data_IF_824963278109
#
_entry.id   IF_824963278109
#
_cell.length_a   1.000
_cell.length_b   1.000
_cell.length_c   1.000
_cell.angle_alpha   90.00
_cell.angle_beta   90.00
_cell.angle_gamma   90.00
#
_symmetry.space_group_name_H-M   'P 1'
#
loop_
_entity.id
_entity.type
_entity.pdbx_description
1 polymer ?
#
# COMPACT_ATOMS: atom_id res chain seq x y z
N UNK A 1 14.37 -6.78 -5.27
CA UNK A 1 13.35 -7.47 -5.43
C UNK A 1 12.88 -8.31 -6.71
N UNK A 2 12.02 -9.30 -6.29
CA UNK A 2 11.58 -10.10 -8.06
C UNK A 2 9.84 -9.38 -8.57
N UNK A 3 10.07 -9.10 -9.73
CA UNK A 3 8.51 -8.83 -10.08
C UNK A 3 8.32 -9.95 -11.90
N UNK A 4 6.80 -10.03 -11.81
CA UNK A 4 7.07 -11.20 -13.07
C UNK A 4 5.60 -10.86 -13.82
N UNK A 5 5.24 -11.21 -14.75
CA UNK A 5 4.24 -10.96 -15.77
C UNK A 5 4.26 -9.97 -16.51
N UNK A 6 3.99 -9.75 -17.72
CA UNK A 6 3.87 -9.11 -18.94
C UNK A 6 3.67 -7.55 -18.51
N UNK A 7 2.35 -7.38 -18.18
CA UNK A 7 2.01 -6.11 -17.86
C UNK A 7 2.70 -5.31 -16.85
N UNK A 8 3.44 -6.42 -16.13
CA UNK A 8 4.12 -5.97 -14.46
C UNK A 8 5.35 -5.01 -15.27
N UNK A 9 6.52 -6.14 -16.03
CA UNK A 9 7.27 -5.68 -16.63
C UNK A 9 7.61 -4.87 -17.83
N UNK A 10 6.42 -4.34 -18.52
CA UNK A 10 6.01 -3.34 -19.47
C UNK A 10 5.66 -2.11 -18.37
N UNK A 11 5.07 -2.22 -17.75
CA UNK A 11 5.04 -0.82 -16.60
C UNK A 11 6.72 -0.17 -15.95
N UNK A 12 7.21 -1.53 -15.37
CA UNK A 12 8.27 -1.26 -14.85
C UNK A 12 9.37 -0.54 -15.82
N UNK A 13 9.43 -1.37 -17.41
CA UNK A 13 9.79 -0.77 -18.46
C UNK A 13 9.94 0.25 -18.73
N UNK A 14 8.38 0.84 -18.87
CA UNK A 14 8.08 2.23 -19.05
C UNK A 14 8.51 3.32 -18.26
N UNK A 15 8.65 2.98 -16.85
CA UNK A 15 8.68 3.59 -15.88
C UNK A 15 10.18 3.83 -15.98
N UNK A 16 10.74 4.43 -14.52
CA UNK A 16 12.53 5.18 -13.94
C UNK A 16 12.87 3.74 -13.29
N UNK A 17 12.11 3.12 -12.71
CA UNK A 17 12.33 1.92 -11.85
C UNK A 17 13.53 0.95 -12.12
N UNK A 18 14.61 1.43 -11.51
CA UNK A 18 15.81 0.49 -12.04
C UNK A 18 15.88 -0.99 -11.91
N UNK A 19 16.27 -1.54 -13.20
CA UNK A 19 15.93 -2.64 -13.29
C UNK A 19 17.28 -3.56 -13.35
N UNK A 20 17.75 -4.47 -12.27
CA UNK A 20 19.29 -4.84 -12.29
C UNK A 20 19.21 -6.32 -13.14
N UNK A 21 18.00 -7.06 -13.43
CA UNK A 21 18.37 -8.16 -14.38
C UNK A 21 16.47 -8.32 -15.36
N UNK A 22 16.57 -9.10 -16.50
CA UNK A 22 15.77 -9.63 -16.83
C UNK A 22 16.44 -10.95 -17.14
N UNK A 23 14.79 -11.99 -16.88
CA UNK A 23 14.83 -13.34 -16.72
C UNK A 23 13.63 -13.60 -17.98
N UNK A 24 14.09 -14.22 -18.96
CA UNK A 24 13.17 -14.52 -20.27
C UNK A 24 12.82 -16.44 -20.48
N UNK A 25 11.82 -16.27 -20.68
CA UNK A 25 11.35 -17.91 -21.37
C UNK A 25 12.18 -18.10 -22.63
N UNK A 26 12.88 -18.77 -23.23
CA UNK A 26 13.44 -18.95 -24.48
C UNK A 26 12.28 -18.93 -25.36
N UNK A 27 10.76 -18.75 -24.88
CA UNK A 27 9.51 -19.04 -25.80
C UNK A 27 8.73 -17.92 -25.68
N UNK A 28 9.66 -16.44 -25.04
CA UNK A 28 8.74 -15.29 -25.07
C UNK A 28 9.01 -14.64 -25.96
N UNK A 29 7.78 -13.97 -26.42
CA UNK A 29 7.23 -13.22 -28.29
C UNK A 29 6.72 -11.99 -28.15
N UNK A 30 7.01 -11.47 -26.90
CA UNK A 30 6.08 -9.93 -26.99
C UNK A 30 6.89 -9.01 -27.77
N UNK A 31 6.88 -8.51 -28.68
CA UNK A 31 7.59 -7.56 -29.09
C UNK A 31 7.82 -6.47 -28.84
N UNK A 32 6.98 -5.47 -28.16
CA UNK A 32 6.96 -4.54 -27.35
C UNK A 32 8.27 -4.42 -26.29
N UNK A 33 7.94 -5.19 -25.28
CA UNK A 33 8.48 -5.88 -24.25
C UNK A 33 10.24 -6.28 -24.63
N UNK A 34 10.31 -6.70 -25.74
CA UNK A 34 11.87 -7.32 -25.99
C UNK A 34 12.49 -5.71 -26.90
N UNK A 35 11.68 -4.79 -27.58
CA UNK A 35 11.96 -3.18 -28.08
C UNK A 35 12.69 -2.62 -26.83
N UNK A 36 11.99 -2.81 -25.80
CA UNK A 36 12.08 -2.08 -24.63
C UNK A 36 13.79 -2.49 -23.75
N UNK A 37 13.15 -3.53 -23.66
CA UNK A 37 14.71 -4.28 -22.88
C UNK A 37 15.63 -3.77 -23.42
N UNK A 38 16.18 -4.15 -25.41
CA UNK A 38 17.10 -3.76 -26.58
C UNK A 38 17.15 -2.15 -25.98
N UNK A 39 16.37 -1.40 -25.66
CA UNK A 39 16.68 0.05 -26.44
C UNK A 39 17.06 0.51 -24.58
N UNK A 40 16.56 -0.03 -23.30
CA UNK A 40 17.46 0.36 -22.23
C UNK A 40 18.65 -0.08 -22.20
N UNK A 41 18.67 -1.44 -22.78
CA UNK A 41 20.29 -2.25 -22.99
C UNK A 41 20.51 -2.82 -21.69
N UNK A 42 19.04 -3.70 -20.85
CA UNK A 42 19.16 -4.17 -19.46
C UNK A 42 19.40 -5.82 -19.69
N UNK A 43 20.61 -5.73 -18.69
CA UNK A 43 21.08 -7.64 -18.61
C UNK A 43 19.99 -8.82 -18.31
N UNK A 44 20.10 -9.09 -19.92
CA UNK A 44 19.09 -10.57 -20.16
C UNK A 44 19.53 -11.64 -20.30
N UNK A 45 19.18 -12.86 -19.27
CA UNK A 45 19.23 -14.21 -19.25
C UNK A 45 17.62 -14.92 -19.76
N UNK A 46 18.03 -15.66 -20.44
CA UNK A 46 17.61 -16.63 -21.15
C UNK A 46 17.19 -17.56 -20.27
N UNK A 47 15.66 -18.28 -20.33
CA UNK A 47 16.06 -19.89 -19.16
C UNK A 47 14.72 -20.52 -19.82
N UNK A 48 14.43 -21.70 -19.45
CA UNK A 48 13.15 -22.28 -19.67
C UNK A 48 12.26 -22.54 -18.64
N UNK A 49 10.76 -22.55 -19.09
CA UNK A 49 9.87 -21.89 -18.27
C UNK A 49 9.88 -22.92 -16.80
N UNK A 50 10.36 -24.18 -16.55
CA UNK A 50 10.96 -24.77 -15.23
C UNK A 50 11.90 -24.52 -14.62
N UNK A 51 12.45 -23.18 -14.88
CA UNK A 51 13.31 -22.44 -14.01
C UNK A 51 12.71 -21.19 -13.90
N UNK A 52 12.03 -20.62 -14.69
CA UNK A 52 11.14 -19.88 -14.22
C UNK A 52 10.07 -19.69 -13.10
N UNK A 53 9.65 -21.09 -13.74
CA UNK A 53 8.76 -21.35 -12.13
C UNK A 53 9.33 -21.96 -10.66
N UNK A 54 10.70 -21.55 -10.63
CA UNK A 54 11.39 -22.12 -9.75
C UNK A 54 11.54 -20.58 -8.82
N UNK A 55 11.43 -19.95 -9.71
CA UNK A 55 11.94 -18.25 -9.35
C UNK A 55 11.32 -17.46 -8.88
N UNK A 56 9.11 -17.91 -8.97
CA UNK A 56 8.43 -17.15 -8.27
C UNK A 56 7.14 -17.90 -8.18
N UNK A 57 6.20 -17.87 -7.31
CA UNK A 57 5.39 -18.77 -7.21
C UNK A 57 3.88 -18.49 -7.86
N UNK A 58 4.30 -17.28 -8.89
CA UNK A 58 2.77 -16.53 -9.54
C UNK A 58 3.22 -17.00 -11.03
N UNK A 59 1.97 -16.52 -11.48
CA UNK A 59 2.09 -16.67 -13.31
C UNK A 59 3.18 -15.51 -14.03
N UNK A 60 3.80 -16.08 -14.02
CA UNK A 60 5.31 -15.30 -14.50
C UNK A 60 4.87 -14.88 -16.50
N UNK A 61 4.32 -15.71 -16.80
CA UNK A 61 3.80 -15.36 -18.21
C UNK A 61 5.41 -15.12 -19.56
N UNK A 62 6.48 -16.00 -19.01
CA UNK A 62 7.84 -15.83 -19.66
C UNK A 62 8.93 -15.09 -19.29
N UNK A 63 7.84 -13.91 -18.33
CA UNK A 63 9.36 -12.99 -18.05
C UNK A 63 9.18 -12.75 -15.95
N UNK A 64 10.23 -12.29 -15.57
CA UNK A 64 10.53 -12.29 -14.29
C UNK A 64 12.00 -11.28 -14.40
N UNK A 65 11.53 -9.71 -14.09
CA UNK A 65 12.57 -8.77 -13.60
C UNK A 65 13.04 -8.94 -12.37
N UNK A 66 14.71 -8.57 -12.00
CA UNK A 66 15.14 -8.24 -10.56
C UNK A 66 15.11 -6.86 -11.02
N UNK A 67 14.18 -6.34 -9.86
CA UNK A 67 14.33 -4.71 -9.47
C UNK A 67 14.62 -4.16 -8.04
N UNK A 68 15.24 -2.85 -8.27
CA UNK A 68 15.42 -2.44 -7.02
C UNK A 68 14.45 -2.55 -5.74
N UNK A 69 14.56 -2.81 -4.79
CA UNK A 69 13.99 -2.33 -3.93
C UNK A 69 12.80 -1.21 -3.53
N UNK A 70 11.93 -1.48 -3.11
CA UNK A 70 10.51 -0.18 -2.79
C UNK A 70 11.30 0.53 -1.68
N UNK A 71 11.82 1.14 -2.04
CA UNK A 71 12.21 2.47 -1.27
C UNK A 71 11.31 2.39 0.60
N UNK A 72 11.17 2.13 1.63
CA UNK A 72 10.86 2.47 2.72
C UNK A 72 11.66 3.35 3.88
N UNK A 73 11.09 4.08 4.81
CA UNK A 73 11.00 4.84 5.37
C UNK A 73 10.74 4.42 6.86
N UNK A 74 11.92 5.44 8.26
CA UNK A 74 11.45 5.33 8.93
C UNK A 74 10.32 6.67 9.58
N UNK A 75 9.69 6.27 10.68
CA UNK A 75 8.88 7.47 11.24
C UNK A 75 9.39 9.00 11.11
N UNK A 76 10.68 9.04 11.69
CA UNK A 76 10.85 10.46 12.02
C UNK A 76 11.50 11.17 10.93
N UNK A 77 12.03 10.30 9.57
CA UNK A 77 12.22 11.10 8.49
C UNK A 77 11.50 11.49 7.69
N UNK A 78 9.91 11.05 7.78
CA UNK A 78 8.67 11.22 7.26
C UNK A 78 7.92 12.07 8.14
N UNK A 79 7.18 11.72 9.17
CA UNK A 79 6.17 12.20 10.02
C UNK A 79 6.52 13.94 10.03
N UNK A 80 7.18 14.06 10.42
CA UNK A 80 7.99 15.74 11.06
C UNK A 80 7.97 16.33 9.87
N UNK A 81 8.34 16.09 9.10
CA UNK A 81 8.75 16.72 7.97
C UNK A 81 7.54 16.70 6.94
N UNK A 82 5.97 16.24 6.82
CA UNK A 82 5.03 17.02 6.48
C UNK A 82 4.36 17.94 6.41
N UNK A 83 4.23 19.05 5.03
CA UNK A 83 3.90 20.25 5.48
C UNK A 83 2.58 20.37 4.39
N UNK A 84 1.85 19.61 4.31
CA UNK A 84 0.41 19.83 4.16
C UNK A 84 -0.29 20.79 5.15
N UNK A 85 -1.33 21.18 4.60
CA UNK A 85 -2.60 21.93 5.59
C UNK A 85 -3.29 20.94 6.04
N UNK A 86 -3.43 19.80 5.64
CA UNK A 86 -3.88 19.07 6.74
C UNK A 86 -3.36 17.31 6.27
N UNK A 87 -2.21 17.46 7.40
CA UNK A 87 -1.74 16.03 6.64
C UNK A 87 -2.67 14.55 7.28
N UNK A 88 -2.37 13.95 5.74
CA UNK A 88 -3.21 12.53 6.29
C UNK A 88 -1.91 11.09 6.13
N UNK A 89 -2.57 10.60 7.02
CA UNK A 89 -1.64 9.21 7.25
C UNK A 89 -2.67 8.35 7.84
N UNK A 90 -2.55 7.05 6.85
CA UNK A 90 -2.87 5.71 6.94
C UNK A 90 -1.99 4.72 7.60
N UNK A 91 -2.98 4.29 8.80
CA UNK A 91 -2.05 3.31 9.65
C UNK A 91 -2.63 2.21 9.43
N UNK A 92 -1.98 1.20 9.19
CA UNK A 92 -2.64 -0.24 8.71
C UNK A 92 -2.11 -1.56 10.36
N UNK A 93 -3.45 -1.76 10.86
CA UNK A 93 -3.15 -2.22 12.44
C UNK A 93 -3.07 -4.08 11.53
N UNK A 94 -1.63 -4.59 11.58
CA UNK A 94 -1.53 -5.60 10.98
C UNK A 94 -2.46 -5.85 9.82
N UNK A 95 -2.75 -6.10 8.62
CA UNK A 95 -3.30 -6.22 7.44
C UNK A 95 -2.09 -7.66 6.90
N UNK A 96 -2.71 -8.49 6.43
CA UNK A 96 -2.13 -9.59 6.24
C UNK A 96 -2.28 -9.77 4.54
N UNK A 97 -3.15 -9.66 3.94
CA UNK A 97 -3.47 -9.33 2.33
C UNK A 97 -2.54 -8.70 1.79
N UNK A 98 -1.71 -9.35 0.84
CA UNK A 98 -0.47 -8.26 0.05
C UNK A 98 -1.37 -7.47 -1.07
N UNK A 99 -2.91 -8.22 -1.52
CA UNK A 99 -3.54 -7.58 -2.58
C UNK A 99 -4.84 -6.23 -2.05
N UNK A 100 -5.19 -6.14 -0.67
CA UNK A 100 -5.57 -5.18 0.36
C UNK A 100 -4.49 -4.01 0.69
N UNK A 101 -2.95 -4.31 0.89
CA UNK A 101 -2.13 -3.28 0.89
C UNK A 101 -1.97 -2.55 -0.51
N UNK A 102 -1.93 -3.56 -1.57
CA UNK A 102 -1.94 -2.66 -2.76
C UNK A 102 -2.86 -1.82 -3.59
N UNK A 103 -3.93 -1.84 -3.08
CA UNK A 103 -4.99 -1.98 -3.23
C UNK A 103 -5.37 -0.28 -2.31
N UNK A 104 -4.96 -0.37 -1.11
CA UNK A 104 -4.85 0.38 -0.47
C UNK A 104 -3.81 1.50 -0.85
N UNK A 105 -2.82 0.88 -0.96
CA UNK A 105 -1.54 2.33 -1.51
C UNK A 105 -1.98 2.59 -2.74
N UNK A 106 -2.77 2.38 -3.81
CA UNK A 106 -3.48 2.68 -5.05
C UNK A 106 -4.37 3.88 -4.75
N UNK A 107 -5.35 4.00 -3.26
CA UNK A 107 -6.25 4.83 -3.03
C UNK A 107 -5.56 5.73 -2.37
N UNK A 108 -4.57 5.92 -1.60
CA UNK A 108 -4.30 6.28 -0.95
C UNK A 108 -3.30 7.22 -1.82
N UNK A 109 -2.45 7.33 -2.99
CA UNK A 109 -2.17 7.63 -3.96
C UNK A 109 -2.84 8.24 -4.40
N UNK A 110 -3.95 8.35 -4.86
CA UNK A 110 -5.22 8.52 -5.62
C UNK A 110 -6.10 10.20 -4.69
N UNK A 111 -6.08 9.71 -3.32
CA UNK A 111 -6.65 10.61 -2.52
C UNK A 111 -5.69 11.20 -1.80
N UNK A 112 -4.45 11.49 -2.15
CA UNK A 112 -3.06 12.61 -1.28
C UNK A 112 -2.96 11.80 0.02
N UNK A 113 -2.92 10.81 0.12
CA UNK A 113 -2.34 10.55 1.88
C UNK A 113 -0.79 11.06 1.50
N UNK A 114 -0.34 11.34 2.60
CA UNK A 114 1.04 11.69 2.71
C UNK A 114 1.86 10.78 2.94
N UNK A 115 1.77 9.65 3.88
CA UNK A 115 2.15 8.54 4.34
C UNK A 115 1.34 7.11 4.62
N UNK A 116 2.12 5.56 4.56
CA UNK A 116 1.06 4.77 5.01
C UNK A 116 2.21 4.28 5.85
N UNK A 117 1.52 4.15 7.12
CA UNK A 117 2.28 3.29 8.20
C UNK A 117 2.29 1.77 8.07
N UNK A 118 3.14 0.91 8.29
CA UNK A 118 2.84 -0.43 8.75
C UNK A 118 3.70 -0.86 9.72
N UNK A 119 3.31 -1.93 10.54
CA UNK A 119 4.48 -2.25 11.58
C UNK A 119 5.37 -3.83 10.24
N UNK A 120 6.53 -3.59 11.38
CA UNK A 120 7.78 -4.56 11.04
C UNK A 120 7.28 -5.88 10.80
N UNK A 121 6.60 -6.45 11.93
CA UNK A 121 5.87 -7.61 12.19
C UNK A 121 4.96 -8.01 12.24
N UNK A 122 4.07 -9.07 11.94
CA UNK A 122 2.86 -9.68 11.50
C UNK A 122 2.42 -9.08 11.27
N UNK A 123 2.66 -8.51 9.63
CA UNK A 123 1.85 -7.79 8.43
C UNK A 123 2.19 -8.15 7.56
N UNK A 124 1.74 -8.08 6.17
CA UNK A 124 1.58 -7.84 5.13
C UNK A 124 2.95 -7.10 4.49
N UNK A 125 4.44 -7.62 3.88
CA UNK A 125 5.71 -6.93 3.70
C UNK A 125 4.84 -6.60 2.24
N UNK A 126 5.95 -5.79 1.72
CA UNK A 126 6.14 -5.38 0.37
C UNK A 126 6.44 -6.83 -0.45
N UNK A 127 5.34 -6.69 -1.41
CA UNK A 127 5.97 -8.27 -1.93
C UNK A 127 5.59 -7.52 -3.97
N UNK A 128 6.23 -8.77 -4.49
CA UNK A 128 5.78 -8.19 -6.10
C UNK A 128 4.31 -8.26 -6.07
N UNK A 129 3.38 -9.00 -5.41
CA UNK A 129 2.17 -8.94 -5.46
C UNK A 129 1.39 -7.53 -5.16
N UNK A 130 2.15 -6.59 -4.37
CA UNK A 130 1.34 -5.23 -3.71
C UNK A 130 1.95 -4.49 -4.87
N UNK A 131 2.78 -4.40 -5.56
CA UNK A 131 4.04 -3.75 -6.24
C UNK A 131 2.82 -3.94 -7.84
N UNK A 132 2.40 -5.23 -7.99
CA UNK A 132 1.28 -5.54 -8.75
C UNK A 132 0.14 -4.71 -8.81
N UNK A 133 -0.60 -5.24 -8.20
CA UNK A 133 -1.79 -4.48 -7.29
C UNK A 133 -2.22 -2.86 -7.11
N UNK A 134 -1.07 -2.38 -6.91
CA UNK A 134 -0.72 -0.91 -6.80
C UNK A 134 -0.70 -0.48 -7.80
N UNK A 135 -0.67 -1.36 -8.97
CA UNK A 135 -0.44 -0.21 -10.39
C UNK A 135 0.45 0.76 -10.67
N UNK A 136 1.72 0.66 -10.47
CA UNK A 136 2.88 1.46 -9.68
C UNK A 136 2.77 2.61 -9.01
N UNK A 137 2.07 2.87 -8.10
CA UNK A 137 1.45 3.60 -7.72
C UNK A 137 2.01 3.96 -6.07
N UNK A 138 2.35 2.39 -5.77
CA UNK A 138 3.96 2.03 -4.46
C UNK A 138 5.14 3.08 -4.60
N UNK A 139 5.51 3.25 -6.01
CA UNK A 139 6.23 4.42 -5.52
C UNK A 139 6.20 5.93 -5.24
N UNK A 140 5.06 6.34 -5.26
CA UNK A 140 4.40 7.20 -5.63
C UNK A 140 4.70 7.97 -3.73
N UNK A 141 3.85 6.72 -2.60
CA UNK A 141 3.31 6.95 -1.71
C UNK A 141 4.40 6.52 -0.83
N UNK A 142 4.58 6.91 0.55
CA UNK A 142 6.15 6.91 0.96
C UNK A 142 5.00 5.82 1.81
N UNK A 143 5.75 4.70 2.09
CA UNK A 143 5.94 3.67 3.15
C UNK A 143 6.66 3.66 4.38
N UNK A 144 6.05 3.76 5.19
CA UNK A 144 6.89 4.13 6.60
C UNK A 144 6.43 3.04 7.88
N UNK A 145 7.72 2.36 8.03
CA UNK A 145 7.98 1.15 8.52
C UNK A 145 8.38 1.48 10.02
N UNK A 146 7.31 0.52 11.02
CA UNK A 146 7.34 1.11 12.47
C UNK A 146 7.90 -0.15 13.49
N UNK A 147 8.56 -0.47 14.27
CA UNK A 147 8.50 -1.32 14.91
C UNK A 147 7.28 -1.97 16.50
N UNK A 148 6.37 -1.12 16.14
CA UNK A 148 5.08 -0.87 16.99
C UNK A 148 3.92 -0.09 16.55
N UNK A 149 2.86 0.30 16.26
CA UNK A 149 2.09 1.09 15.75
C UNK A 149 1.65 1.78 16.98
N UNK A 150 1.07 1.29 17.84
CA UNK A 150 0.47 2.45 19.35
C UNK A 150 1.84 3.53 19.65
N UNK A 151 3.16 3.04 19.53
CA UNK A 151 4.17 3.64 19.39
C UNK A 151 3.99 4.83 18.24
N UNK A 152 3.95 4.57 17.21
CA UNK A 152 3.75 5.67 16.31
C UNK A 152 2.57 6.23 16.45
N UNK A 153 1.64 5.66 17.06
CA UNK A 153 0.09 6.60 17.46
C UNK A 153 0.43 7.23 18.15
N UNK A 154 0.99 7.21 19.50
CA UNK A 154 1.29 8.59 20.13
C UNK A 154 2.12 9.22 19.94
N UNK A 155 3.50 9.28 18.83
CA UNK A 155 3.75 9.44 18.33
C UNK A 155 3.14 10.70 17.28
N UNK A 156 1.94 10.52 16.61
CA UNK A 156 1.27 11.04 15.87
C UNK A 156 0.66 12.03 16.45
N UNK A 157 -0.13 11.45 17.45
CA UNK A 157 -1.11 12.61 18.36
C UNK A 157 -0.17 13.86 19.62
N UNK A 158 1.25 13.49 19.82
CA UNK A 158 2.02 14.69 20.46
C UNK A 158 2.61 15.30 19.11
N UNK A 159 2.46 15.01 17.70
CA UNK A 159 2.38 16.32 16.45
C UNK A 159 1.24 16.42 16.39
N UNK A 160 0.03 16.31 17.02
CA UNK A 160 -1.40 16.95 17.07
C UNK A 160 -2.29 16.19 15.69
N UNK A 161 -1.76 15.18 15.80
CA UNK A 161 -2.76 14.19 14.73
C UNK A 161 -4.28 13.67 15.35
N UNK A 162 -4.94 13.82 15.14
CA UNK A 162 -6.34 12.66 15.56
C UNK A 162 -6.61 11.85 14.77
N UNK A 163 -6.44 11.12 15.77
CA UNK A 163 -6.26 9.27 15.57
C UNK A 163 -7.69 8.82 15.22
N UNK A 164 -8.24 8.35 14.23
CA UNK A 164 -9.66 7.71 13.99
C UNK A 164 -9.53 6.47 13.41
N UNK A 165 -9.31 5.19 14.18
CA UNK A 165 -9.92 3.96 14.07
C UNK A 165 -10.98 4.06 13.47
N UNK A 166 -11.28 2.53 12.82
CA UNK A 166 -12.45 2.30 12.35
C UNK A 166 -12.59 0.74 12.53
N UNK A 167 -14.14 0.81 12.84
CA UNK A 167 -14.95 -0.45 13.45
C UNK A 167 -16.14 -0.23 13.07
N UNK A 168 -17.21 -1.75 13.32
CA UNK A 168 -18.92 -1.81 13.16
C UNK A 168 -19.40 -0.64 14.12
N UNK A 169 -19.09 -0.27 15.36
CA UNK A 169 -19.39 0.17 16.60
C UNK A 169 -18.33 1.73 16.74
N UNK A 170 -19.45 2.91 16.78
CA UNK A 170 -18.36 3.85 16.78
C UNK A 170 -19.56 5.20 16.10
N UNK A 171 -19.06 6.39 15.78
CA UNK A 171 -19.63 7.66 15.17
C UNK A 171 -19.80 6.98 14.00
N UNK A 172 -20.59 7.46 13.18
CA UNK A 172 -20.78 7.91 11.41
C UNK A 172 -19.52 8.77 11.23
N UNK A 173 -19.11 7.36 10.09
CA UNK A 173 -17.87 8.70 9.42
C UNK A 173 -18.44 9.80 8.90
N UNK A 174 -19.12 10.15 8.43
CA UNK A 174 -19.82 11.17 8.00
C UNK A 174 -20.05 12.56 8.82
N UNK A 175 -19.79 12.14 10.35
CA UNK A 175 -20.26 13.37 11.68
C UNK A 175 -18.64 13.70 12.15
N UNK A 176 -17.40 13.07 11.82
CA UNK A 176 -16.29 13.71 12.28
C UNK A 176 -15.51 14.51 11.37
N UNK A 177 -15.02 15.73 12.22
CA UNK A 177 -14.02 16.50 11.64
C UNK A 177 -12.73 15.98 11.13
N UNK A 178 -12.78 16.46 9.95
CA UNK A 178 -11.34 15.95 9.22
C UNK A 178 -10.50 17.42 8.62
N UNK A 179 -11.07 18.30 9.19
CA UNK A 179 -10.10 19.47 8.19
C UNK A 179 -9.37 19.77 9.79
N UNK A 180 -8.29 18.64 9.72
CA UNK A 180 -7.39 18.66 10.99
C UNK A 180 -6.10 17.66 10.29
N UNK A 181 -5.09 17.74 11.26
CA UNK A 181 -4.78 16.20 10.69
C UNK A 181 -5.26 15.15 11.24
N UNK A 182 -4.68 13.76 10.46
CA UNK A 182 -5.70 12.99 10.36
C UNK A 182 -4.85 11.74 10.58
N UNK A 183 -4.66 10.69 11.06
CA UNK A 183 -3.86 9.41 11.43
C UNK A 183 -5.46 8.43 11.41
N UNK A 184 -5.59 7.68 10.07
CA UNK A 184 -6.41 7.07 9.94
C UNK A 184 -6.20 5.53 10.00
N UNK A 185 -6.75 4.69 10.99
CA UNK A 185 -6.59 3.55 11.52
C UNK A 185 -7.56 2.35 10.81
N UNK A 186 -6.63 1.53 9.63
CA UNK A 186 -7.34 0.29 9.20
C UNK A 186 -7.04 -0.66 9.67
N UNK A 187 -7.84 -1.56 10.55
CA UNK A 187 -7.46 -2.69 10.73
C UNK A 187 -8.10 -3.83 9.99
N UNK A 188 -7.25 -5.30 10.77
CA UNK A 188 -6.75 -6.75 9.96
C UNK A 188 -8.38 -6.90 9.27
N UNK A 189 -8.25 -7.49 8.25
CA UNK A 189 -9.73 -8.36 7.55
C UNK A 189 -10.47 -9.39 9.00
N UNK A 190 -10.15 -9.95 9.53
CA UNK A 190 -10.86 -11.05 10.35
C UNK A 190 -11.02 -10.82 11.31
N UNK A 191 -9.63 -9.19 12.27
CA UNK A 191 -10.17 -8.78 13.79
C UNK A 191 -10.32 -7.52 13.80
N UNK A 192 -10.34 -6.80 12.81
CA UNK A 192 -11.02 -5.17 13.19
C UNK A 192 -9.13 -4.78 13.21
N UNK A 193 -9.43 -3.53 14.12
CA UNK A 193 -8.49 -3.20 14.88
C UNK A 193 -8.44 -3.69 16.47
N UNK A 194 -7.23 -3.86 16.69
CA UNK A 194 -6.48 -4.61 17.97
C UNK A 194 -6.94 -3.22 19.30
N UNK A 195 -8.11 -4.03 19.95
CA UNK A 195 -8.32 -3.61 21.52
C UNK A 195 -7.30 -2.28 21.85
N UNK A 196 -5.83 -2.75 21.66
CA UNK A 196 -5.15 -1.85 22.14
C UNK A 196 -5.09 -0.50 21.69
N UNK A 197 -5.40 -0.70 20.43
CA UNK A 197 -5.17 0.22 18.82
C UNK A 197 -6.51 1.37 19.20
N UNK A 198 -7.38 0.59 19.30
CA UNK A 198 -8.65 1.66 19.50
C UNK A 198 -8.72 2.10 20.61
N UNK A 199 -8.22 1.18 21.95
CA UNK A 199 -7.99 2.52 23.09
C UNK A 199 -7.60 3.81 23.07
N UNK A 200 -5.97 4.07 21.87
CA UNK A 200 -5.70 4.93 21.73
C UNK A 200 -6.13 5.49 20.41
N UNK A 201 -7.10 5.28 19.96
CA UNK A 201 -7.66 6.76 19.27
C UNK A 201 -8.59 7.22 19.67
N UNK A 202 -8.69 8.69 18.95
CA UNK A 202 -9.82 9.58 19.39
C UNK A 202 -11.10 9.45 19.24
N UNK A 203 -11.27 9.20 17.89
CA UNK A 203 -12.63 8.37 17.53
C UNK A 203 -12.62 6.71 17.13
N UNK A 204 -13.65 6.46 17.46
CA UNK A 204 -14.14 4.85 16.61
C UNK A 204 -15.39 5.45 15.38
N UNK A 205 -14.59 5.14 14.07
CA UNK A 205 -15.77 5.41 13.00
C UNK A 205 -15.76 3.99 12.67
N UNK A 206 -17.35 4.64 12.40
CA UNK A 206 -18.17 3.37 11.27
C UNK A 206 -19.21 3.45 10.05
N UNK A 207 -18.94 3.01 9.46
CA UNK A 207 -19.64 2.99 7.94
C UNK A 207 -20.73 2.53 8.11
N UNK A 208 -22.16 3.35 8.15
CA UNK A 208 -23.37 2.72 8.26
C UNK A 208 -23.78 1.35 7.10
N UNK A 209 -24.01 0.51 7.88
CA UNK A 209 -24.10 -0.83 6.49
C UNK A 209 -25.94 -0.98 6.80
N UNK A 210 -26.78 -1.33 5.91
CA UNK A 210 -27.69 -2.13 5.62
C UNK A 210 -28.40 -3.38 5.60
N UNK A 211 -26.86 -4.23 4.94
CA UNK A 211 -27.15 -5.70 5.13
C UNK A 211 -26.88 -6.19 6.19
N UNK A 212 -26.66 -7.31 5.60
CA UNK A 212 -26.21 -8.76 6.70
C UNK A 212 -24.95 -9.12 7.52
N UNK A 213 -24.24 -8.49 6.33
CA UNK A 213 -22.58 -8.44 6.02
C UNK A 213 -22.13 -7.81 7.45
N UNK A 214 -21.21 -8.07 8.54
CA UNK A 214 -21.04 -7.52 9.72
C UNK A 214 -19.40 -7.01 9.17
N UNK A 215 -19.15 -6.66 8.26
CA UNK A 215 -17.83 -6.01 7.89
C UNK A 215 -17.15 -5.80 6.40
N UNK A 216 -16.32 -4.71 5.74
CA UNK A 216 -16.02 -4.75 4.57
C UNK A 216 -15.05 -5.49 4.12
N UNK A 217 -14.15 -5.53 3.10
CA UNK A 217 -13.17 -5.42 2.65
C UNK A 217 -12.38 -4.11 3.13
N UNK A 218 -11.03 -4.70 3.40
CA UNK A 218 -10.22 -3.60 4.51
C UNK A 218 -10.31 -2.20 3.62
N UNK A 219 -9.58 -3.08 2.32
CA UNK A 219 -9.14 -1.75 0.80
C UNK A 219 -10.55 -0.52 0.74
N UNK A 220 -11.68 -1.64 0.53
CA UNK A 220 -13.03 -1.23 0.27
C UNK A 220 -13.04 0.38 1.39
N UNK A 221 -13.25 -0.56 2.84
CA UNK A 221 -13.34 0.43 4.00
C UNK A 221 -12.46 1.43 3.75
N UNK A 222 -11.26 1.19 3.42
CA UNK A 222 -10.34 2.71 2.96
C UNK A 222 -10.55 3.60 2.29
N UNK A 223 -10.72 3.15 0.92
CA UNK A 223 -11.48 4.10 -0.16
C UNK A 223 -12.49 4.74 0.53
N UNK A 224 -13.84 4.21 1.28
CA UNK A 224 -14.78 5.31 1.29
C UNK A 224 -14.82 6.17 2.96
N UNK A 225 -13.30 5.92 3.62
CA UNK A 225 -13.05 6.55 4.75
C UNK A 225 -12.30 7.95 3.71
N UNK A 226 -11.27 7.47 2.97
CA UNK A 226 -10.47 8.52 2.19
C UNK A 226 -11.14 9.79 1.33
N UNK A 227 -12.30 9.03 0.69
CA UNK A 227 -13.19 9.77 0.02
C UNK A 227 -14.09 10.93 0.59
N UNK A 228 -14.37 10.24 1.89
CA UNK A 228 -15.46 11.18 2.59
C UNK A 228 -14.13 12.04 3.18
N UNK A 229 -13.10 11.91 3.57
CA UNK A 229 -11.93 12.72 3.96
C UNK A 229 -11.81 14.41 3.15
N UNK A 230 -11.73 13.68 2.25
CA UNK A 230 -11.61 14.75 0.96
C UNK A 230 -12.59 15.57 0.93
N UNK A 231 -14.04 14.77 0.71
CA UNK A 231 -15.16 15.92 0.53
C UNK A 231 -15.37 16.44 1.69
N UNK A 232 -15.08 16.01 2.71
CA UNK A 232 -15.28 17.45 3.67
C UNK A 232 -14.03 18.20 4.11
N UNK A 233 -13.21 18.33 3.20
CA UNK A 233 -11.77 19.69 3.14
C UNK A 233 -12.52 19.73 1.77
N UNK A 234 -13.35 19.55 0.83
CA UNK A 234 -13.35 20.31 -0.15
C UNK A 234 -12.55 20.17 -1.60
N UNK A 235 -12.42 18.51 -1.31
CA UNK A 235 -11.90 18.44 -2.71
C UNK A 235 -12.31 17.46 -3.32
#
# INVERSE_FOLDING_TARGET
MKIYGKNVALEALKGNKKIHKIYLSNKFKDEEILSLIERKKISTKLLDNRELDKMCKGLHQGIILEVEDIKTYSFDEIIPNITTEYPLIVILDHLEDPHNLGAIVRSSEAFGVDAIIIPNDRSVQITSTVVKTSVGTIEKVKIVNVPNINNAIRKLKDLGYWIVGTDMEGTNYTEIDYKTKIGLVIGNEGKGISKVTADNCDYIAKIPMKGTVNSLNASVACGIFLSEINRSRGI
#
